data_IF_596823114773
#
_entry.id   IF_596823114773
#
_cell.length_a   1.000
_cell.length_b   1.000
_cell.length_c   1.000
_cell.angle_alpha   90.00
_cell.angle_beta   90.00
_cell.angle_gamma   90.00
#
_symmetry.space_group_name_H-M   'P 1'
#
loop_
_entity.id
_entity.type
_entity.pdbx_description
1 polymer ?
#
# COMPACT_ATOMS: atom_id res chain seq x y z
N UNK A 1 7.35 -56.61 -33.02
CA UNK A 1 5.77 -55.32 -33.22
C UNK A 1 5.19 -56.03 -31.81
N UNK A 2 4.99 -54.59 -30.97
CA UNK A 2 4.31 -54.71 -29.90
C UNK A 2 3.54 -53.38 -29.44
N UNK A 3 2.20 -53.47 -29.81
CA UNK A 3 1.47 -52.20 -29.33
C UNK A 3 1.93 -51.60 -28.18
N UNK A 4 2.10 -50.20 -28.09
CA UNK A 4 2.42 -49.25 -26.95
C UNK A 4 0.67 -48.70 -27.07
N UNK A 5 0.12 -48.82 -25.91
CA UNK A 5 -0.89 -47.89 -25.68
C UNK A 5 -1.19 -46.61 -25.94
N UNK A 6 -2.00 -45.86 -26.35
CA UNK A 6 -1.82 -44.96 -26.43
C UNK A 6 -2.44 -44.25 -25.11
N UNK A 7 -1.64 -43.74 -23.88
CA UNK A 7 -2.48 -42.76 -23.21
C UNK A 7 -3.25 -41.50 -24.17
N UNK A 8 -4.46 -41.92 -23.97
CA UNK A 8 -5.29 -40.58 -24.13
C UNK A 8 -5.32 -39.59 -22.90
N UNK A 9 -4.55 -38.40 -23.74
CA UNK A 9 -5.01 -37.23 -22.81
C UNK A 9 -5.98 -37.17 -22.52
N UNK A 10 -6.65 -37.35 -21.05
CA UNK A 10 -7.94 -36.76 -20.67
C UNK A 10 -7.92 -35.76 -20.88
N UNK A 11 -8.35 -34.82 -21.87
CA UNK A 11 -8.89 -33.15 -21.95
C UNK A 11 -9.42 -32.89 -20.49
N UNK A 12 -9.13 -32.34 -19.86
CA UNK A 12 -9.52 -31.97 -18.51
C UNK A 12 -10.78 -31.07 -18.93
N UNK A 13 -12.07 -31.23 -19.52
CA UNK A 13 -13.04 -31.02 -19.99
C UNK A 13 -13.15 -29.77 -19.48
N UNK A 14 -13.13 -28.45 -20.16
CA UNK A 14 -13.41 -27.17 -19.79
C UNK A 14 -14.60 -27.00 -19.17
N UNK A 15 -14.37 -26.40 -17.91
CA UNK A 15 -15.56 -26.21 -16.78
C UNK A 15 -16.16 -25.20 -17.44
N UNK A 16 -17.31 -25.63 -17.64
CA UNK A 16 -18.09 -24.51 -18.58
C UNK A 16 -18.88 -23.62 -16.97
N UNK A 17 -18.19 -22.87 -16.62
CA UNK A 17 -18.53 -21.93 -15.65
C UNK A 17 -19.80 -21.05 -16.01
N UNK A 18 -21.13 -20.92 -15.81
CA UNK A 18 -22.47 -20.04 -15.94
C UNK A 18 -22.64 -18.86 -14.99
N UNK A 19 -23.10 -17.61 -15.47
CA UNK A 19 -23.47 -16.95 -14.71
C UNK A 19 -24.55 -17.17 -13.57
N UNK A 20 -25.39 -18.20 -13.79
CA UNK A 20 -25.97 -18.78 -12.49
C UNK A 20 -25.15 -19.70 -11.85
N UNK A 21 -24.53 -20.64 -12.41
CA UNK A 21 -23.70 -21.23 -11.26
C UNK A 21 -22.93 -19.94 -10.13
N UNK A 22 -22.91 -19.13 -10.48
CA UNK A 22 -22.34 -17.58 -9.84
C UNK A 22 -23.20 -17.28 -8.48
N UNK A 23 -24.41 -17.12 -9.13
CA UNK A 23 -25.26 -16.39 -8.29
C UNK A 23 -25.93 -17.60 -6.77
N UNK A 24 -25.39 -18.81 -7.11
CA UNK A 24 -25.72 -20.02 -6.41
C UNK A 24 -24.29 -20.27 -5.15
N UNK A 25 -23.45 -19.34 -5.14
CA UNK A 25 -22.36 -19.15 -4.67
C UNK A 25 -22.74 -19.10 -2.84
N UNK A 26 -21.70 -19.71 -1.86
CA UNK A 26 -21.79 -18.85 -0.71
C UNK A 26 -21.15 -18.03 -0.65
N UNK A 27 -21.12 -17.08 -0.08
CA UNK A 27 -20.21 -15.63 0.72
C UNK A 27 -18.84 -16.07 0.37
N UNK A 28 -18.11 -17.42 1.20
CA UNK A 28 -16.83 -17.43 0.64
C UNK A 28 -16.63 -17.62 -0.68
N UNK A 29 -17.44 -18.63 -1.57
CA UNK A 29 -17.82 -19.08 -2.68
C UNK A 29 -17.01 -18.25 -3.68
N UNK A 30 -17.82 -17.03 -3.22
CA UNK A 30 -17.92 -15.43 -4.00
C UNK A 30 -16.18 -14.96 -4.12
N UNK A 31 -16.47 -14.74 -2.81
CA UNK A 31 -14.74 -14.32 -3.06
C UNK A 31 -13.76 -15.01 -3.08
N UNK A 32 -13.87 -16.88 -2.77
CA UNK A 32 -12.60 -17.05 -3.55
C UNK A 32 -12.62 -17.18 -4.77
N UNK A 33 -13.45 -16.79 -5.53
CA UNK A 33 -14.01 -16.46 -6.95
C UNK A 33 -13.38 -15.11 -7.66
N UNK A 34 -13.69 -13.93 -6.67
CA UNK A 34 -12.99 -12.65 -6.79
C UNK A 34 -11.53 -12.71 -6.30
N UNK A 35 -10.97 -13.36 -5.86
CA UNK A 35 -9.70 -13.33 -5.88
C UNK A 35 -9.07 -14.34 -6.99
N UNK A 36 -10.01 -15.37 -7.25
CA UNK A 36 -9.50 -15.95 -8.97
C UNK A 36 -9.37 -14.89 -9.86
N UNK A 37 -10.65 -14.06 -9.78
CA UNK A 37 -10.57 -12.87 -11.11
C UNK A 37 -9.90 -11.66 -10.96
N UNK A 38 -9.28 -11.13 -9.98
CA UNK A 38 -8.42 -10.30 -9.98
C UNK A 38 -6.91 -11.03 -9.65
N UNK A 39 -6.72 -12.04 -9.80
CA UNK A 39 -5.40 -12.50 -9.92
C UNK A 39 -4.63 -12.33 -11.33
N UNK A 40 -3.83 -11.97 -11.84
CA UNK A 40 -3.16 -11.89 -12.90
C UNK A 40 -1.89 -13.24 -12.67
N UNK A 41 -1.36 -13.94 -11.79
CA UNK A 41 -0.89 -14.96 -12.21
C UNK A 41 -1.30 -16.23 -12.41
N UNK A 42 -3.14 -16.18 -11.59
CA UNK A 42 -4.16 -17.30 -11.34
C UNK A 42 -4.52 -17.65 -12.98
N UNK A 43 -4.56 -18.81 -13.86
CA UNK A 43 -5.29 -19.18 -14.64
C UNK A 43 -5.64 -17.22 -15.64
N UNK A 44 -4.70 -16.58 -16.23
CA UNK A 44 -5.14 -15.30 -16.95
C UNK A 44 -6.04 -15.63 -18.09
N UNK A 45 -6.13 -16.39 -18.83
CA UNK A 45 -6.55 -16.80 -19.75
C UNK A 45 -7.52 -18.03 -19.96
N UNK A 46 -8.24 -17.89 -18.61
CA UNK A 46 -9.80 -18.99 -18.31
C UNK A 46 -10.36 -18.49 -19.07
N UNK A 47 -11.69 -19.74 -19.46
CA UNK A 47 -12.76 -19.32 -20.60
C UNK A 47 -14.26 -18.32 -19.19
N UNK A 48 -13.78 -18.18 -18.12
CA UNK A 48 -14.93 -18.26 -17.20
C UNK A 48 -14.37 -16.50 -16.88
N UNK A 49 -13.25 -16.34 -17.28
CA UNK A 49 -13.12 -15.02 -17.01
C UNK A 49 -14.01 -13.77 -18.10
N UNK A 50 -14.87 -14.48 -18.50
CA UNK A 50 -15.70 -13.16 -19.76
C UNK A 50 -16.60 -12.24 -18.79
N UNK A 51 -16.74 -11.16 -19.86
CA UNK A 51 -17.69 -9.88 -19.20
C UNK A 51 -18.38 -10.33 -18.32
N UNK A 52 -19.78 -11.07 -18.48
CA UNK A 52 -21.04 -11.18 -18.05
C UNK A 52 -20.53 -11.58 -16.73
N UNK A 53 -19.31 -13.03 -16.69
CA UNK A 53 -19.03 -13.73 -15.53
C UNK A 53 -18.55 -12.47 -14.26
N UNK A 54 -18.04 -11.78 -14.84
CA UNK A 54 -17.10 -10.97 -14.09
C UNK A 54 -18.40 -9.82 -13.09
N UNK A 55 -19.30 -8.68 -14.24
CA UNK A 55 -20.27 -8.65 -14.14
C UNK A 55 -21.32 -9.10 -13.01
N UNK A 56 -21.49 -10.08 -13.30
CA UNK A 56 -22.46 -11.30 -12.43
C UNK A 56 -22.02 -11.05 -11.01
N UNK A 57 -20.62 -11.34 -10.92
CA UNK A 57 -19.49 -11.84 -9.72
C UNK A 57 -19.47 -10.52 -8.70
N UNK A 58 -19.71 -9.31 -9.21
CA UNK A 58 -19.57 -7.93 -8.87
C UNK A 58 -20.95 -7.61 -8.75
N UNK A 59 -21.80 -7.78 -8.74
CA UNK A 59 -23.11 -7.25 -8.66
C UNK A 59 -23.72 -8.16 -7.11
N UNK A 60 -23.11 -9.80 -7.60
CA UNK A 60 -23.65 -10.79 -6.28
C UNK A 60 -22.66 -10.09 -4.74
N UNK A 61 -21.39 -9.71 -5.00
CA UNK A 61 -20.70 -9.24 -3.96
C UNK A 61 -21.16 -8.55 -3.17
N UNK A 62 -21.47 -7.31 -3.95
CA UNK A 62 -22.58 -5.91 -3.87
C UNK A 62 -23.73 -5.97 -2.84
N UNK A 63 -24.67 -7.01 -3.30
CA UNK A 63 -25.82 -7.77 -2.49
C UNK A 63 -25.23 -8.33 -1.21
N UNK A 64 -24.58 -8.98 -1.66
CA UNK A 64 -23.53 -9.81 -0.14
C UNK A 64 -23.45 -8.94 0.97
N UNK A 65 -22.30 -7.85 0.41
CA UNK A 65 -21.80 -6.25 1.17
C UNK A 65 -23.11 -5.64 1.69
N UNK A 66 -24.31 -5.35 1.22
CA UNK A 66 -25.42 -4.59 1.45
C UNK A 66 -26.26 -5.49 2.77
N UNK A 67 -26.15 -6.58 2.23
CA UNK A 67 -27.69 -7.81 3.18
C UNK A 67 -26.70 -8.67 4.13
N UNK A 68 -25.41 -8.83 4.51
CA UNK A 68 -24.63 -9.40 4.93
C UNK A 68 -24.16 -9.55 6.67
N UNK A 69 -24.65 -9.83 7.82
CA UNK A 69 -24.16 -9.71 8.73
C UNK A 69 -22.88 -10.45 8.83
N UNK A 70 -22.32 -10.89 8.04
CA UNK A 70 -21.18 -11.93 8.00
C UNK A 70 -20.00 -11.46 7.20
N UNK A 71 -20.38 -9.98 6.77
CA UNK A 71 -19.07 -9.20 6.05
C UNK A 71 -18.17 -8.68 6.97
N UNK A 72 -17.08 -8.46 7.67
CA UNK A 72 -16.49 -7.71 8.78
C UNK A 72 -15.56 -6.78 8.13
N UNK A 73 -14.96 -5.99 8.66
CA UNK A 73 -14.06 -5.00 8.23
C UNK A 73 -12.97 -5.33 7.48
N UNK A 74 -12.37 -6.32 8.10
CA UNK A 74 -11.04 -7.31 7.59
C UNK A 74 -11.97 -7.71 5.84
N UNK A 75 -12.75 -7.92 5.74
CA UNK A 75 -13.27 -8.60 4.35
C UNK A 75 -13.23 -7.41 3.46
N UNK A 76 -14.12 -6.06 4.44
CA UNK A 76 -14.25 -5.22 3.55
C UNK A 76 -13.20 -4.69 3.08
N UNK A 77 -12.00 -4.11 3.80
CA UNK A 77 -10.64 -3.82 4.15
C UNK A 77 -9.91 -4.81 2.45
N UNK A 78 -9.87 -5.93 2.36
CA UNK A 78 -9.65 -6.80 1.85
C UNK A 78 -10.09 -6.76 0.07
N UNK A 79 -11.90 -6.91 0.24
CA UNK A 79 -12.38 -6.32 -0.94
C UNK A 79 -12.17 -4.94 -1.75
N UNK A 80 -12.13 -3.78 -0.71
CA UNK A 80 -11.30 -2.23 -1.34
C UNK A 80 -9.76 -2.69 -1.70
N UNK A 81 -8.82 -3.33 -1.41
CA UNK A 81 -7.56 -3.52 -1.36
C UNK A 81 -7.74 -4.13 -3.13
N UNK A 82 -8.47 -4.95 -3.10
CA UNK A 82 -8.42 -5.54 -4.90
C UNK A 82 -8.82 -4.61 -5.83
N UNK A 83 -9.85 -3.88 -5.34
CA UNK A 83 -10.82 -2.67 -6.33
C UNK A 83 -9.67 -1.78 -6.41
N UNK A 84 -8.92 -1.52 -5.79
CA UNK A 84 -7.47 0.10 -5.39
C UNK A 84 -6.29 -0.61 -6.55
N UNK A 85 -6.64 -2.02 -6.48
CA UNK A 85 -4.96 -2.68 -7.66
C UNK A 85 -4.95 -2.02 -8.93
N UNK A 86 -4.51 -1.14 -8.88
CA UNK A 86 -3.96 -1.30 -10.59
C UNK A 86 -3.10 -1.91 -11.58
N UNK A 87 -3.79 -2.48 -12.29
CA UNK A 87 -3.62 -3.77 -13.30
C UNK A 87 -4.42 -4.97 -12.72
N UNK A 88 -5.50 -4.74 -12.23
CA UNK A 88 -6.58 -5.98 -11.88
C UNK A 88 -7.59 -6.53 -12.90
N UNK A 89 -7.33 -7.71 -13.55
CA UNK A 89 -7.99 -7.62 -15.08
C UNK A 89 -9.88 -7.15 -14.78
N UNK A 90 -9.69 -7.11 -13.67
CA UNK A 90 -11.41 -6.09 -13.84
C UNK A 90 -11.01 -4.68 -13.34
N UNK A 91 -10.31 -4.12 -13.65
CA UNK A 91 -10.08 -2.83 -13.41
C UNK A 91 -10.82 -2.02 -14.83
N UNK A 92 -10.82 -3.26 -16.08
CA UNK A 92 -11.57 -2.57 -16.78
C UNK A 92 -13.09 -2.52 -16.72
N UNK A 93 -13.71 -2.49 -15.88
CA UNK A 93 -15.00 -2.74 -15.48
C UNK A 93 -15.41 -1.19 -14.57
N UNK A 94 -14.98 -0.05 -14.46
CA UNK A 94 -14.17 0.87 -13.51
C UNK A 94 -16.45 0.96 -12.74
N UNK A 95 -17.32 1.06 -13.15
CA UNK A 95 -18.80 1.27 -12.73
C UNK A 95 -19.11 0.30 -11.97
N UNK A 96 -18.96 -1.04 -12.52
CA UNK A 96 -19.27 -1.72 -11.39
C UNK A 96 -18.10 -2.16 -10.09
N UNK A 97 -16.61 -1.67 -10.41
CA UNK A 97 -15.86 -1.96 -9.22
C UNK A 97 -16.38 -0.68 -8.44
N UNK A 98 -16.51 0.23 -9.06
CA UNK A 98 -17.50 1.38 -7.83
C UNK A 98 -18.73 1.32 -7.64
N UNK A 99 -19.25 0.70 -7.89
CA UNK A 99 -20.89 0.05 -7.37
C UNK A 99 -20.11 -0.67 -6.38
N UNK A 100 -19.36 -1.80 -5.83
CA UNK A 100 -19.23 -2.43 -5.31
C UNK A 100 -18.63 -1.70 -3.93
N UNK A 101 -17.15 -0.98 -4.67
CA UNK A 101 -16.70 0.17 -3.77
C UNK A 101 -17.98 1.01 -2.91
N UNK A 102 -18.52 1.50 -3.38
CA UNK A 102 -19.70 2.10 -2.54
C UNK A 102 -20.39 1.36 -1.79
N UNK A 103 -20.92 -0.25 -1.90
CA UNK A 103 -21.43 -1.03 -0.96
C UNK A 103 -21.26 -1.25 0.20
N UNK A 104 -18.73 -1.46 -0.06
CA UNK A 104 -18.15 -1.51 0.64
C UNK A 104 -17.91 -0.01 1.83
N UNK A 105 -18.09 1.35 0.76
CA UNK A 105 -18.43 2.29 1.92
C UNK A 105 -19.44 2.09 2.88
N UNK A 106 -20.87 1.81 2.61
CA UNK A 106 -21.74 2.04 2.90
C UNK A 106 -21.77 1.02 4.25
N UNK A 107 -21.70 -0.02 4.09
CA UNK A 107 -21.37 -1.31 5.02
C UNK A 107 -20.37 -0.70 6.09
N UNK A 108 -19.37 -0.36 6.01
CA UNK A 108 -18.24 0.19 6.95
C UNK A 108 -19.21 1.27 7.25
N UNK A 109 -19.75 2.05 6.82
CA UNK A 109 -20.53 2.98 7.91
C UNK A 109 -21.47 2.40 8.61
N UNK A 110 -22.05 1.57 8.25
CA UNK A 110 -23.14 0.83 9.46
C UNK A 110 -22.12 0.02 10.51
N UNK A 111 -20.88 -0.22 10.71
CA UNK A 111 -20.24 -1.18 11.41
C UNK A 111 -18.92 -0.22 11.84
N UNK A 112 -19.01 0.89 11.80
CA UNK A 112 -17.53 1.78 12.03
C UNK A 112 -17.42 2.28 13.11
N UNK A 113 -18.61 2.95 14.09
CA UNK A 113 -18.66 2.61 15.68
C UNK A 113 -17.96 1.78 16.54
N UNK A 114 -17.73 0.58 16.08
CA UNK A 114 -17.44 -0.96 16.67
C UNK A 114 -15.95 -1.22 16.23
N UNK A 115 -15.89 -0.35 15.21
CA UNK A 115 -14.32 -0.52 14.77
C UNK A 115 -13.50 -0.18 15.85
N UNK A 116 -12.05 -0.78 16.13
CA UNK A 116 -11.06 -0.91 16.79
C UNK A 116 -10.19 0.25 15.87
N UNK A 117 -9.29 1.25 17.07
CA UNK A 117 -8.28 2.07 15.94
C UNK A 117 -7.48 1.11 15.01
N UNK A 118 -6.96 -0.11 15.43
CA UNK A 118 -6.65 -0.86 14.66
C UNK A 118 -6.63 -0.56 13.37
N UNK A 119 -8.39 -1.24 13.52
CA UNK A 119 -9.43 -1.07 11.75
C UNK A 119 -9.03 -0.23 11.15
N UNK A 120 -9.66 0.91 12.04
CA UNK A 120 -10.00 2.19 11.42
C UNK A 120 -8.53 2.72 10.46
N UNK A 121 -6.76 2.39 11.03
CA UNK A 121 -5.85 2.68 10.25
C UNK A 121 -5.78 1.97 8.52
N UNK A 122 -6.23 0.29 9.54
CA UNK A 122 -6.15 -0.32 7.89
C UNK A 122 -7.11 0.28 6.71
N UNK A 123 -8.23 0.61 7.28
CA UNK A 123 -8.99 0.90 5.71
C UNK A 123 -8.96 2.43 5.59
N UNK A 124 -8.38 3.17 6.37
CA UNK A 124 -8.00 4.75 5.68
C UNK A 124 -7.03 4.70 4.66
N UNK A 125 -5.94 4.34 4.29
CA UNK A 125 -5.29 4.44 2.85
C UNK A 125 -6.08 3.78 1.84
N UNK A 126 -7.46 2.74 2.08
CA UNK A 126 -7.96 2.11 1.27
C UNK A 126 -9.14 3.06 0.65
N UNK A 127 -9.91 3.83 1.65
CA UNK A 127 -10.72 4.56 1.27
C UNK A 127 -10.07 6.35 0.84
N UNK A 128 -8.89 6.15 0.79
CA UNK A 128 -7.88 7.43 0.55
C UNK A 128 -7.56 7.22 -0.58
N UNK A 129 -8.60 6.92 -1.29
CA UNK A 129 -7.84 6.58 -3.25
C UNK A 129 -7.95 7.67 -3.94
N UNK A 130 -7.45 7.35 -5.26
CA UNK A 130 -8.22 8.22 -6.78
C UNK A 130 -8.96 7.33 -7.39
N UNK A 131 -9.13 6.40 -7.25
CA UNK A 131 -9.86 5.35 -8.13
C UNK A 131 -11.26 5.38 -8.17
N UNK A 132 -11.83 6.38 -6.74
CA UNK A 132 -13.20 5.97 -6.67
C UNK A 132 -13.75 7.24 -6.36
N UNK A 133 -14.71 7.72 -5.88
CA UNK A 133 -15.35 9.01 -5.49
C UNK A 133 -15.54 8.66 -3.81
N UNK A 134 -14.25 9.60 -3.05
CA UNK A 134 -13.76 9.64 -1.74
C UNK A 134 -15.04 10.05 -0.66
N UNK A 135 -15.37 8.79 -0.10
CA UNK A 135 -16.43 8.91 1.00
C UNK A 135 -15.90 9.84 2.58
N UNK A 136 -16.27 11.07 1.85
CA UNK A 136 -16.30 11.95 2.96
C UNK A 136 -16.19 11.95 4.46
N UNK A 137 -17.64 11.39 4.47
CA UNK A 137 -18.29 11.30 5.76
C UNK A 137 -17.73 10.10 7.08
N UNK A 138 -17.10 9.10 5.92
CA UNK A 138 -16.59 7.86 6.90
C UNK A 138 -15.31 8.36 6.84
N UNK A 139 -14.17 9.02 5.89
CA UNK A 139 -12.98 9.47 6.52
C UNK A 139 -12.85 10.23 7.67
N UNK A 140 -13.60 11.30 7.45
CA UNK A 140 -13.69 12.83 8.86
C UNK A 140 -14.11 11.48 10.07
N UNK A 141 -15.03 10.77 9.45
CA UNK A 141 -15.53 9.84 11.44
C UNK A 141 -14.07 9.27 11.69
N UNK A 142 -13.28 8.19 11.14
CA UNK A 142 -12.04 7.79 10.93
C UNK A 142 -11.15 8.95 12.16
N UNK A 143 -10.90 9.75 10.71
CA UNK A 143 -10.02 10.97 11.49
C UNK A 143 -10.74 11.20 12.84
N UNK A 144 -11.38 11.71 13.40
CA UNK A 144 -12.03 12.06 14.81
C UNK A 144 -11.75 11.02 15.71
N UNK A 145 -12.14 9.59 15.72
CA UNK A 145 -11.24 8.38 15.99
C UNK A 145 -10.08 8.72 16.35
N UNK A 146 -9.19 8.72 15.19
CA UNK A 146 -8.28 8.63 15.55
C UNK A 146 -7.35 9.90 16.36
N UNK A 147 -8.10 10.65 16.01
CA UNK A 147 -7.51 12.10 17.20
C UNK A 147 -7.97 11.84 18.82
N UNK A 148 -9.02 11.39 18.74
CA UNK A 148 -9.20 11.08 19.63
C UNK A 148 -8.94 9.93 20.78
N UNK A 149 -8.29 8.79 20.03
CA UNK A 149 -7.55 7.56 20.56
C UNK A 149 -6.20 8.30 21.70
N UNK A 150 -5.89 7.36 22.64
CA UNK A 150 -4.55 7.81 23.44
C UNK A 150 -3.02 7.10 22.48
N UNK A 151 -2.34 7.62 22.77
CA UNK A 151 -0.93 6.86 22.59
C UNK A 151 -0.48 5.09 22.83
N UNK A 152 -1.32 4.93 23.76
CA UNK A 152 -1.64 3.61 24.26
C UNK A 152 -1.99 2.60 23.54
N UNK A 153 -3.34 3.08 22.38
CA UNK A 153 -3.89 2.28 21.77
C UNK A 153 -3.19 2.15 20.47
N UNK A 154 -2.58 3.11 20.26
CA UNK A 154 -1.71 3.13 18.85
C UNK A 154 -0.19 2.01 19.01
N UNK A 155 -0.10 1.92 20.64
CA UNK A 155 1.21 1.08 20.94
C UNK A 155 1.15 -0.39 20.13
N UNK A 156 -0.16 -0.82 20.31
CA UNK A 156 -0.27 -2.07 19.85
C UNK A 156 -0.39 -2.74 18.38
N UNK A 157 -0.11 -1.44 17.64
CA UNK A 157 -0.66 -1.41 16.21
C UNK A 157 0.57 -1.83 15.15
N UNK A 158 0.52 -1.93 14.74
CA UNK A 158 1.99 -2.52 13.49
C UNK A 158 2.55 -1.18 12.86
N UNK A 159 3.90 -1.40 12.55
CA UNK A 159 4.67 -0.25 12.22
C UNK A 159 4.09 0.19 10.72
N UNK A 160 3.79 -0.58 10.01
CA UNK A 160 3.43 -0.40 8.37
C UNK A 160 2.02 -0.07 8.51
N UNK A 161 1.30 -0.46 9.63
CA UNK A 161 -0.17 0.07 9.03
C UNK A 161 0.33 1.33 9.79
N UNK A 162 0.50 2.27 10.53
CA UNK A 162 1.17 3.24 11.00
C UNK A 162 1.62 3.82 10.13
N UNK A 163 2.75 4.04 9.70
CA UNK A 163 3.71 4.09 8.14
C UNK A 163 2.26 4.33 7.14
N UNK A 164 1.34 3.31 6.83
CA UNK A 164 0.39 3.49 5.77
C UNK A 164 -0.66 4.44 5.99
N UNK A 165 -1.30 4.78 7.47
CA UNK A 165 -2.03 5.50 7.83
C UNK A 165 -1.34 7.25 7.42
N UNK A 166 -0.39 7.01 7.83
CA UNK A 166 0.58 8.77 7.74
C UNK A 166 0.62 9.11 6.28
N UNK A 167 0.42 7.96 5.18
CA UNK A 167 0.44 8.87 4.13
C UNK A 167 -0.66 9.03 3.62
N UNK A 168 -1.56 9.18 4.20
CA UNK A 168 -3.27 9.69 3.58
C UNK A 168 -3.21 11.22 3.91
N UNK A 169 -3.78 11.67 3.29
CA UNK A 169 -3.90 13.30 3.33
C UNK A 169 -5.28 13.66 4.53
N UNK A 170 -6.13 13.09 4.46
CA UNK A 170 -6.72 13.37 5.73
C UNK A 170 -5.93 13.36 6.83
N UNK A 171 -5.28 12.50 7.18
CA UNK A 171 -4.45 12.28 8.25
C UNK A 171 -4.26 13.69 8.94
N UNK A 172 -5.11 14.68 10.22
CA UNK A 172 -4.51 15.56 10.87
C UNK A 172 -3.50 15.82 11.75
N UNK A 173 -2.95 17.11 11.81
CA UNK A 173 -1.55 17.39 12.85
C UNK A 173 -1.57 16.42 13.66
N UNK A 174 -2.58 16.43 14.29
CA UNK A 174 -2.96 15.88 15.30
C UNK A 174 -2.45 14.44 15.70
N UNK A 175 -3.15 13.79 14.85
CA UNK A 175 -3.26 12.40 14.90
C UNK A 175 -1.82 12.34 13.98
N UNK A 176 -1.23 12.86 13.12
CA UNK A 176 -0.01 12.47 12.89
C UNK A 176 1.53 12.63 13.65
N UNK A 177 1.55 13.92 14.59
CA UNK A 177 2.06 13.78 15.51
C UNK A 177 2.46 12.66 16.76
N UNK A 178 0.71 12.36 16.68
CA UNK A 178 0.52 11.22 17.72
C UNK A 178 1.17 9.62 17.27
N UNK A 179 1.14 9.61 16.62
CA UNK A 179 1.89 7.91 15.08
C UNK A 179 3.11 8.15 15.30
N UNK A 180 3.74 9.45 14.84
CA UNK A 180 5.27 9.90 14.65
C UNK A 180 6.08 9.59 15.89
N UNK A 181 5.43 10.05 16.76
CA UNK A 181 5.23 10.22 18.72
C UNK A 181 5.97 8.59 19.24
N UNK A 182 4.62 7.59 18.78
CA UNK A 182 4.51 6.30 18.97
C UNK A 182 5.90 5.17 18.15
N UNK A 183 5.62 6.00 17.24
CA UNK A 183 6.91 5.10 16.10
C UNK A 183 8.74 5.60 17.02
N UNK A 184 8.73 6.94 17.31
CA UNK A 184 9.71 6.93 18.23
C UNK A 184 9.87 6.67 19.61
N UNK A 185 9.24 6.41 20.08
CA UNK A 185 9.13 6.28 21.45
C UNK A 185 9.79 4.88 21.68
N UNK A 186 8.97 3.47 21.32
CA UNK A 186 9.28 2.53 21.32
C UNK A 186 10.80 1.86 20.67
N UNK A 187 11.28 2.33 20.17
CA UNK A 187 12.92 1.90 19.39
C UNK A 187 12.06 0.93 18.19
N UNK A 188 11.06 1.66 17.77
CA UNK A 188 10.71 0.72 16.56
C UNK A 188 11.33 1.16 15.22
N UNK A 189 11.89 2.60 15.20
CA UNK A 189 12.68 2.92 13.99
C UNK A 189 13.66 2.11 13.79
N UNK A 190 14.59 1.42 14.66
CA UNK A 190 15.45 0.72 14.72
C UNK A 190 14.91 -0.77 14.19
N UNK A 191 14.07 -1.48 13.97
CA UNK A 191 13.14 -2.19 13.13
C UNK A 191 12.47 -2.23 12.46
N UNK A 192 12.62 -0.65 11.47
CA UNK A 192 12.44 -0.17 10.37
C UNK A 192 13.05 -1.33 9.31
N UNK A 193 12.18 -2.18 8.42
CA UNK A 193 12.99 -2.52 6.81
C UNK A 193 13.05 -1.16 5.99
N UNK A 194 14.18 -1.34 4.85
CA UNK A 194 14.73 -0.28 3.94
C UNK A 194 13.45 0.02 3.55
N UNK A 195 12.60 -0.33 3.13
CA UNK A 195 11.33 -0.15 2.57
C UNK A 195 10.28 1.11 3.35
N UNK A 196 10.33 0.73 5.11
CA UNK A 196 9.42 1.48 5.81
C UNK A 196 10.49 2.18 6.10
N UNK A 197 11.72 2.44 6.43
CA UNK A 197 12.56 3.51 7.02
C UNK A 197 12.45 4.55 5.63
N UNK A 198 12.31 4.66 4.25
CA UNK A 198 12.39 5.06 3.21
C UNK A 198 11.15 5.71 3.14
N UNK A 199 9.87 4.95 2.99
CA UNK A 199 8.83 5.36 3.24
C UNK A 199 8.40 6.49 4.24
N UNK A 200 8.94 6.21 5.50
CA UNK A 200 8.81 7.34 6.44
C UNK A 200 9.83 8.33 6.68
N UNK A 201 10.90 8.91 5.75
CA UNK A 201 10.96 9.78 5.13
C UNK A 201 10.67 10.06 4.37
N UNK A 202 10.51 9.54 3.15
CA UNK A 202 9.19 10.35 2.29
C UNK A 202 7.73 10.93 2.98
N UNK A 203 7.29 10.52 3.65
CA UNK A 203 6.30 11.03 4.48
C UNK A 203 6.42 12.27 5.51
N UNK A 204 7.75 11.93 5.63
CA UNK A 204 8.26 13.28 6.59
C UNK A 204 8.52 14.54 5.58
N UNK A 205 9.27 14.26 4.58
CA UNK A 205 9.79 14.92 3.95
C UNK A 205 8.48 16.12 3.01
N UNK A 206 7.23 15.18 2.49
CA UNK A 206 6.15 15.55 1.97
C UNK A 206 5.20 16.44 2.98
N UNK A 207 5.00 15.96 4.28
CA UNK A 207 4.37 17.15 4.90
C UNK A 207 5.26 18.05 5.75
N UNK A 208 6.89 18.62 5.69
CA UNK A 208 7.44 19.65 5.57
C UNK A 208 7.32 20.16 4.37
N UNK A 209 7.39 19.82 3.14
CA UNK A 209 7.05 20.23 2.16
C UNK A 209 5.26 21.41 2.60
N UNK A 210 4.64 20.95 2.94
CA UNK A 210 2.91 21.27 2.85
C UNK A 210 3.23 22.65 4.09
N UNK A 211 3.11 23.85 3.72
CA UNK A 211 3.25 25.25 4.55
C UNK A 211 2.51 25.22 5.62
N UNK A 212 1.36 24.83 6.11
CA UNK A 212 0.16 23.84 7.25
C UNK A 212 0.97 23.62 8.01
N UNK A 213 2.10 22.58 8.06
CA UNK A 213 2.62 21.95 8.88
C UNK A 213 3.94 21.24 8.98
N UNK A 214 4.96 22.45 8.32
CA UNK A 214 6.11 22.68 8.45
C UNK A 214 6.56 22.56 9.84
N UNK A 215 6.75 23.94 10.38
CA UNK A 215 7.13 23.77 11.89
C UNK A 215 6.89 22.62 12.78
N UNK A 216 5.60 21.98 12.72
CA UNK A 216 5.47 21.25 13.54
C UNK A 216 6.11 19.64 13.23
N UNK A 217 6.20 19.60 11.57
CA UNK A 217 7.45 18.42 11.63
C UNK A 217 8.59 18.83 12.38
N UNK A 218 9.31 20.30 11.67
CA UNK A 218 10.54 21.05 12.76
C UNK A 218 10.42 19.90 13.96
N UNK A 219 9.35 20.36 15.00
CA UNK A 219 9.01 20.31 16.15
C UNK A 219 9.01 18.61 16.63
N UNK A 220 8.58 17.38 15.78
CA UNK A 220 9.43 16.03 15.80
C UNK A 220 10.47 16.29 16.18
N UNK A 221 11.04 16.95 14.98
CA UNK A 221 12.61 16.45 14.69
C UNK A 221 13.52 16.97 16.27
N UNK A 222 13.21 18.03 16.41
CA UNK A 222 14.23 18.66 18.04
C UNK A 222 13.70 18.02 18.82
N UNK A 223 11.88 17.93 19.76
CA UNK A 223 12.16 16.78 20.84
C UNK A 223 12.05 15.31 20.68
N UNK A 224 12.21 14.47 19.72
CA UNK A 224 12.36 13.40 19.47
C UNK A 224 13.05 12.53 18.93
N UNK A 225 14.50 13.36 18.88
CA UNK A 225 15.70 12.71 17.99
C UNK A 225 14.88 11.54 16.64
N UNK A 226 13.85 12.24 16.53
CA UNK A 226 13.38 11.37 15.15
C UNK A 226 14.41 11.30 13.60
N UNK A 227 14.41 12.15 13.68
CA UNK A 227 15.59 12.55 12.40
C UNK A 227 17.01 11.79 12.49
N UNK A 228 17.60 11.66 13.84
CA UNK A 228 18.84 11.23 14.29
C UNK A 228 18.49 9.64 14.24
N UNK A 229 17.19 8.86 14.64
CA UNK A 229 17.39 7.53 14.80
C UNK A 229 17.30 7.06 13.39
N UNK A 230 16.48 8.12 12.44
CA UNK A 230 16.20 7.56 11.22
C UNK A 230 16.98 7.80 10.11
N UNK A 231 18.13 8.78 10.49
CA UNK A 231 19.24 8.75 9.80
C UNK A 231 20.20 7.57 9.96
N UNK A 232 20.49 7.02 11.02
CA UNK A 232 21.16 5.94 11.93
C UNK A 232 20.60 4.88 11.51
N UNK A 233 19.43 4.59 11.35
CA UNK A 233 18.90 3.50 10.21
C UNK A 233 18.55 3.80 9.06
N UNK A 234 18.92 4.38 8.48
CA UNK A 234 18.79 4.59 7.07
C UNK A 234 20.50 4.26 6.61
N UNK A 235 21.15 5.27 7.13
CA UNK A 235 22.56 4.05 7.00
C UNK A 235 22.87 2.67 7.35
N UNK A 236 22.30 2.13 8.38
CA UNK A 236 22.27 0.58 8.23
C UNK A 236 21.89 0.13 6.84
N UNK A 237 20.53 0.47 6.40
CA UNK A 237 19.81 0.07 5.71
C UNK A 237 20.21 0.27 4.19
N UNK A 238 21.27 1.57 4.13
CA UNK A 238 21.78 1.78 2.74
C UNK A 238 22.61 0.17 1.88
N UNK A 239 23.37 -0.67 2.85
CA UNK A 239 23.81 -1.92 2.25
C UNK A 239 22.97 -2.49 1.80
N UNK A 240 21.67 -2.83 2.32
CA UNK A 240 20.31 -3.64 1.11
C UNK A 240 19.80 -2.77 0.35
N UNK A 241 19.90 -1.52 0.50
CA UNK A 241 19.13 -0.56 -1.19
C UNK A 241 19.79 -0.77 -2.09
N UNK A 242 18.62 -0.59 -3.19
CA UNK A 242 19.05 -1.00 -4.24
C UNK A 242 19.05 0.56 -4.62
N UNK A 243 19.89 0.90 -6.40
CA UNK A 243 20.03 1.98 -6.52
C UNK A 243 19.01 3.15 -7.08
N UNK A 244 17.88 2.91 -7.05
CA UNK A 244 16.55 3.51 -7.37
C UNK A 244 16.20 3.84 -5.53
N UNK A 245 15.93 3.10 -4.28
CA UNK A 245 15.99 3.20 -3.35
C UNK A 245 17.09 4.28 -2.51
N UNK A 246 18.22 4.48 -3.17
CA UNK A 246 19.18 5.28 -2.73
C UNK A 246 19.21 6.88 -3.29
N UNK A 247 18.40 6.67 -4.78
CA UNK A 247 18.61 8.13 -5.38
C UNK A 247 17.41 8.84 -4.84
N UNK A 248 16.07 8.12 -4.21
CA UNK A 248 14.92 8.44 -3.45
C UNK A 248 15.43 8.99 -2.21
N UNK A 249 16.11 8.22 -1.41
CA UNK A 249 16.87 8.70 -0.80
C UNK A 249 17.13 10.11 -0.09
N UNK A 250 18.02 10.05 -1.64
CA UNK A 250 19.00 11.20 -1.63
C UNK A 250 18.10 12.22 -2.40
N UNK A 251 17.25 12.30 -2.86
CA UNK A 251 16.25 13.18 -3.14
C UNK A 251 15.81 13.77 -1.79
N UNK A 252 14.96 13.16 -1.31
CA UNK A 252 14.75 13.59 0.14
C UNK A 252 15.36 14.29 0.50
N UNK A 253 16.77 14.09 0.93
CA UNK A 253 17.48 14.23 1.90
C UNK A 253 18.04 15.71 1.45
N UNK A 254 18.13 16.03 0.16
CA UNK A 254 18.06 17.19 -0.42
C UNK A 254 16.78 18.54 -0.43
N UNK A 255 16.07 17.82 -0.12
CA UNK A 255 14.78 18.78 0.41
C UNK A 255 14.97 19.03 1.74
N UNK A 256 15.48 18.06 2.64
CA UNK A 256 15.90 18.63 4.28
C UNK A 256 17.19 19.61 4.62
N UNK A 257 17.82 19.47 3.57
CA UNK A 257 19.24 20.30 3.25
C UNK A 257 19.31 21.79 3.36
N UNK A 258 17.81 21.90 2.58
CA UNK A 258 17.47 23.87 2.58
C UNK A 258 16.77 23.97 3.67
N UNK A 259 16.19 23.28 4.35
CA UNK A 259 15.22 23.37 5.41
C UNK A 259 15.52 23.85 6.88
N UNK A 260 15.37 25.30 7.12
CA UNK A 260 15.68 25.81 8.52
C UNK A 260 15.21 25.00 9.67
N UNK A 261 14.37 24.11 10.09
CA UNK A 261 13.65 23.50 10.61
C UNK A 261 13.92 22.64 11.07
N UNK A 262 15.29 21.62 10.65
CA UNK A 262 15.63 20.20 10.80
C UNK A 262 16.79 20.21 10.86
N UNK A 263 17.00 19.13 11.77
CA UNK A 263 18.83 18.75 12.38
C UNK A 263 19.43 18.52 11.09
N UNK A 264 20.79 19.11 11.01
CA UNK A 264 21.64 18.74 9.55
C UNK A 264 21.53 17.88 9.27
N UNK A 265 21.43 16.51 8.04
CA UNK A 265 21.70 16.11 7.37
C UNK A 265 22.68 15.33 8.06
N UNK A 266 23.29 14.12 7.86
CA UNK A 266 24.59 13.86 8.25
C UNK A 266 25.19 13.69 7.31
N UNK A 267 26.50 13.87 6.72
CA UNK A 267 27.64 13.94 5.20
C UNK A 267 27.46 12.91 5.08
N UNK A 268 27.98 11.73 6.33
CA UNK A 268 28.44 10.34 6.34
C UNK A 268 27.50 9.60 5.79
N UNK A 269 26.01 9.89 6.06
CA UNK A 269 25.19 9.38 5.09
C UNK A 269 24.66 9.42 3.64
N UNK A 270 24.92 10.71 3.73
CA UNK A 270 24.69 11.10 2.13
C UNK A 270 25.55 10.41 1.39
N UNK A 271 27.28 10.43 1.44
CA UNK A 271 27.92 9.86 1.20
C UNK A 271 28.24 8.09 1.06
N UNK A 272 27.91 7.94 1.63
CA UNK A 272 27.66 6.29 1.59
C UNK A 272 26.15 5.61 0.64
N UNK A 273 25.16 6.93 0.65
CA UNK A 273 24.27 6.52 -0.15
C UNK A 273 25.13 6.57 -1.87
N UNK A 274 25.55 7.86 -2.24
CA UNK A 274 26.09 8.04 -3.52
C UNK A 274 27.46 7.06 -3.89
N UNK A 275 28.42 6.67 -2.46
CA UNK A 275 29.44 5.56 -3.23
C UNK A 275 28.53 4.15 -3.30
N UNK A 276 27.34 3.93 -2.56
CA UNK A 276 26.20 2.75 -3.05
C UNK A 276 26.01 2.64 -4.92
N UNK A 277 25.56 4.01 -4.97
CA UNK A 277 24.80 4.37 -6.28
C UNK A 277 26.13 4.23 -7.44
N UNK A 278 27.11 5.09 -7.17
CA UNK A 278 28.13 4.70 -7.78
C UNK A 278 29.08 3.65 -8.34
N UNK A 279 28.95 2.72 -7.11
CA UNK A 279 29.61 1.41 -7.19
C UNK A 279 28.32 0.13 -8.04
N UNK A 280 27.48 0.28 -7.62
CA UNK A 280 26.38 -0.34 -8.17
C UNK A 280 26.35 0.04 -10.38
N UNK A 281 26.04 1.10 -10.10
CA UNK A 281 26.39 1.14 -11.18
C UNK A 281 28.25 1.30 -12.29
N UNK A 282 28.75 1.90 -11.67
CA UNK A 282 30.00 0.98 -12.29
C UNK A 282 30.49 -0.31 -12.45
N UNK A 283 30.07 -0.93 -11.76
CA UNK A 283 29.92 -2.24 -11.86
C UNK A 283 28.95 -2.98 -12.98
N UNK A 284 27.86 -2.64 -12.93
CA UNK A 284 27.05 -2.80 -14.42
C UNK A 284 27.39 -2.32 -15.74
N UNK A 285 28.04 -1.56 -16.08
CA UNK A 285 29.06 -1.08 -16.73
C UNK A 285 30.64 -1.49 -17.26
N UNK A 286 31.31 -2.33 -16.55
CA UNK A 286 32.29 -2.95 -16.44
C UNK A 286 31.60 -4.69 -17.18
N UNK A 287 30.28 -4.86 -16.21
CA UNK A 287 30.10 -6.27 -16.75
C UNK A 287 29.13 -6.42 -18.04
N UNK A 288 28.51 -5.30 -18.11
CA UNK A 288 27.81 -5.19 -19.94
C UNK A 288 28.15 -3.78 -20.28
N UNK A 289 28.46 -3.68 -21.77
CA UNK A 289 28.30 -3.02 -22.93
C UNK A 289 26.87 -1.92 -22.68
N UNK A 290 26.79 -1.62 -21.15
CA UNK A 290 25.73 -0.72 -21.21
C UNK A 290 25.67 0.39 -21.73
N UNK A 291 24.73 0.80 -22.86
CA UNK A 291 24.79 2.15 -23.34
C UNK A 291 24.25 2.94 -22.27
N UNK A 292 24.16 4.25 -22.80
CA UNK A 292 24.11 5.35 -21.48
C UNK A 292 22.61 5.34 -21.70
N UNK A 293 21.38 4.78 -22.57
CA UNK A 293 19.96 4.48 -22.52
C UNK A 293 19.45 3.66 -21.36
N UNK A 294 20.50 2.16 -21.27
CA UNK A 294 20.23 1.27 -20.56
C UNK A 294 20.44 1.93 -18.88
N UNK A 295 21.29 2.52 -19.10
CA UNK A 295 21.62 3.22 -17.67
C UNK A 295 20.26 4.24 -17.06
N UNK A 296 20.06 5.16 -18.32
CA UNK A 296 18.68 5.87 -17.81
C UNK A 296 17.47 4.82 -17.50
N UNK A 297 17.11 3.84 -17.93
CA UNK A 297 16.29 2.93 -18.25
C UNK A 297 16.36 2.04 -15.91
N UNK A 298 17.50 1.91 -15.65
CA UNK A 298 18.04 1.81 -14.64
C UNK A 298 17.45 2.36 -13.35
N UNK A 299 17.74 3.90 -13.71
CA UNK A 299 17.55 4.92 -12.57
C UNK A 299 16.48 5.58 -12.42
N UNK A 300 15.46 5.09 -13.40
CA UNK A 300 14.00 5.52 -13.61
C UNK A 300 13.46 4.78 -12.50
N UNK A 301 12.51 5.64 -11.66
CA UNK A 301 11.81 4.77 -10.57
C UNK A 301 10.40 4.55 -10.89
N UNK A 302 10.03 5.06 -12.06
CA UNK A 302 8.71 4.64 -12.99
C UNK A 302 8.84 3.71 -14.12
N UNK A 303 10.07 3.29 -14.07
CA UNK A 303 10.07 1.62 -15.19
C UNK A 303 9.56 0.57 -14.84
N UNK A 304 8.22 -0.08 -14.64
CA UNK A 304 8.16 -1.35 -14.03
C UNK A 304 6.66 -1.12 -14.30
#
# INVERSE_FOLDING_TARGET
MGEKPSVGVEEIGSISFSSDSILQLSTVGALMLFEMMVSTTFQPCASWRIEDNIVTLLNYLRNTVIRGDTVDSRTLGWIMSKLNSGGSPIACRPSECGRLFKACVKRLNDILPQMSVNECLQILPLIDTTAYERPFIVCVEIVKRLDACSEIELSDVRTSTLLSALRCEDVTLKTFMKICRVISKEFRIVELSKGESLLFLTILVARLNSSASAEDVGIIGSNGKVWEVLFAQLYVDTGDMSVVECIEALMCLEVLYFSPLITAVPGGLVEKLKKRVFFVIRKAMKQRHVTAQEVELFLNPYSA
#
